data_IF_170391199737
#
_entry.id   IF_170391199737
#
_cell.length_a   1.000
_cell.length_b   1.000
_cell.length_c   1.000
_cell.angle_alpha   90.00
_cell.angle_beta   90.00
_cell.angle_gamma   90.00
#
_symmetry.space_group_name_H-M   'P 1'
#
loop_
_entity.id
_entity.type
_entity.pdbx_description
1 polymer ?
#
# COMPACT_ATOMS: atom_id res chain seq x y z
N UNK A 1 -16.71 8.89 -11.03
CA UNK A 1 -17.22 8.27 -13.06
C UNK A 1 -15.96 8.52 -13.40
N UNK A 2 -15.25 10.09 -13.55
CA UNK A 2 -14.15 9.71 -14.73
C UNK A 2 -12.51 8.77 -13.85
N UNK A 3 -12.11 8.92 -12.63
CA UNK A 3 -11.64 8.02 -12.11
C UNK A 3 -11.86 6.66 -12.17
N UNK A 4 -12.62 5.88 -12.32
CA UNK A 4 -13.19 4.74 -12.68
C UNK A 4 -13.00 4.23 -13.82
N UNK A 5 -13.44 5.27 -14.62
CA UNK A 5 -13.02 4.69 -16.33
C UNK A 5 -11.36 4.41 -16.31
N UNK A 6 -10.68 5.61 -15.85
CA UNK A 6 -9.13 5.60 -15.88
C UNK A 6 -8.78 4.19 -15.42
N UNK A 7 -9.21 3.62 -14.25
CA UNK A 7 -8.98 2.84 -13.97
C UNK A 7 -9.10 1.66 -14.22
N UNK A 8 -10.29 1.36 -14.76
CA UNK A 8 -10.44 0.42 -15.56
C UNK A 8 -9.66 0.24 -16.91
N UNK A 9 -9.68 1.40 -17.85
CA UNK A 9 -8.47 1.32 -18.74
C UNK A 9 -7.50 1.05 -18.07
N UNK A 10 -6.44 1.22 -17.49
CA UNK A 10 -5.20 0.99 -16.91
C UNK A 10 -5.13 -0.82 -16.55
N UNK A 11 -5.92 -0.95 -15.77
CA UNK A 11 -6.33 -2.46 -15.77
C UNK A 11 -6.43 -3.11 -16.98
N UNK A 12 -7.13 -2.71 -18.24
CA UNK A 12 -7.08 -3.75 -19.16
C UNK A 12 -5.21 -3.23 -20.37
N UNK A 13 -4.92 -2.32 -19.73
CA UNK A 13 -3.77 -2.62 -20.43
C UNK A 13 -2.86 -3.22 -19.88
N UNK A 14 -2.90 -2.83 -18.29
CA UNK A 14 -2.00 -3.54 -17.10
C UNK A 14 -1.73 -4.97 -17.62
N UNK A 15 -2.93 -5.75 -18.31
CA UNK A 15 -2.77 -7.22 -18.05
C UNK A 15 -2.07 -7.70 -19.45
N UNK A 16 -2.06 -6.75 -20.27
CA UNK A 16 -0.74 -7.41 -21.25
C UNK A 16 0.43 -7.74 -20.60
N UNK A 17 0.74 -7.03 -18.81
CA UNK A 17 2.27 -7.07 -18.64
C UNK A 17 2.32 -8.47 -17.94
N UNK A 18 1.23 -8.53 -17.51
CA UNK A 18 1.29 -9.76 -16.42
C UNK A 18 1.91 -9.56 -15.08
N UNK A 19 1.21 -8.95 -14.63
CA UNK A 19 1.91 -8.02 -13.05
C UNK A 19 1.77 -8.71 -12.18
N UNK A 20 2.62 -8.55 -11.06
CA UNK A 20 2.26 -9.97 -9.66
C UNK A 20 1.27 -8.95 -9.00
N UNK A 21 1.12 -7.74 -9.38
CA UNK A 21 -0.18 -6.70 -8.38
C UNK A 21 -0.19 -5.21 -8.79
N UNK A 22 -1.31 -4.44 -8.83
CA UNK A 22 -1.32 -3.57 -9.55
C UNK A 22 -1.72 -2.57 -8.40
N UNK A 23 -0.91 -1.69 -7.96
CA UNK A 23 -1.31 -0.65 -6.58
C UNK A 23 -2.85 0.50 -7.34
N UNK A 24 -3.35 0.79 -6.09
CA UNK A 24 -4.82 2.15 -6.23
C UNK A 24 -4.80 2.30 -4.77
N UNK A 25 -5.15 3.70 -4.88
CA UNK A 25 -5.24 4.60 -3.75
C UNK A 25 -7.09 4.82 -3.90
N UNK A 26 -7.21 4.74 -2.24
CA UNK A 26 -8.57 4.84 -2.54
C UNK A 26 -9.39 6.20 -2.35
N UNK A 27 -8.48 7.14 -2.42
CA UNK A 27 -8.76 8.80 -2.82
C UNK A 27 -9.61 9.23 -1.52
N UNK A 28 -9.24 8.40 -0.19
CA UNK A 28 -9.36 9.13 1.15
C UNK A 28 -8.15 10.67 1.07
N UNK A 29 -8.87 11.42 1.80
CA UNK A 29 -8.23 12.95 2.17
C UNK A 29 -8.61 13.33 3.49
N UNK A 30 -7.97 13.89 4.54
CA UNK A 30 -8.48 14.03 6.02
C UNK A 30 -9.20 15.35 5.94
N UNK A 31 -8.60 16.13 5.07
CA UNK A 31 -9.25 18.04 4.95
C UNK A 31 -10.39 17.55 3.96
N UNK A 32 -10.61 16.06 3.58
CA UNK A 32 -12.16 16.63 2.95
C UNK A 32 -12.99 15.83 3.36
N UNK A 33 -12.32 14.78 3.75
CA UNK A 33 -13.17 13.66 4.05
C UNK A 33 -13.64 13.30 5.55
N UNK A 34 -12.78 13.83 6.70
CA UNK A 34 -13.25 13.71 8.04
C UNK A 34 -14.66 13.86 8.54
N UNK A 35 -15.54 14.90 8.18
CA UNK A 35 -16.98 14.88 8.36
C UNK A 35 -17.85 14.25 8.06
N UNK A 36 -17.12 13.40 6.34
CA UNK A 36 -18.16 13.21 5.48
C UNK A 36 -17.76 11.59 5.23
N UNK A 37 -17.19 10.79 6.12
CA UNK A 37 -16.51 9.53 6.05
C UNK A 37 -17.39 8.30 5.70
N UNK A 38 -18.82 8.52 5.94
CA UNK A 38 -19.82 7.64 5.71
C UNK A 38 -19.64 7.68 4.55
N UNK A 39 -19.90 8.78 3.43
CA UNK A 39 -20.27 9.18 2.04
C UNK A 39 -18.92 8.73 1.71
N UNK A 40 -18.19 9.00 1.68
CA UNK A 40 -16.75 8.56 1.00
C UNK A 40 -16.64 7.17 1.29
N UNK A 41 -17.15 6.82 1.97
CA UNK A 41 -17.08 4.86 2.20
C UNK A 41 -17.70 4.53 1.07
N UNK A 42 -19.11 5.03 0.78
CA UNK A 42 -20.22 4.52 0.00
C UNK A 42 -19.87 4.56 -1.31
N UNK A 43 -19.26 6.04 -1.44
CA UNK A 43 -18.54 6.00 -2.76
C UNK A 43 -17.68 5.67 -3.36
N UNK A 44 -16.58 5.48 -2.49
CA UNK A 44 -15.49 3.81 -2.88
C UNK A 44 -15.87 2.78 -2.84
N UNK A 45 -16.94 2.40 -2.55
CA UNK A 45 -17.27 0.88 -2.72
C UNK A 45 -18.32 1.08 -3.66
N UNK A 46 -19.31 2.07 -4.29
CA UNK A 46 -19.64 1.70 -5.55
C UNK A 46 -18.88 2.27 -6.65
N UNK A 47 -17.96 3.00 -6.54
CA UNK A 47 -16.69 3.21 -7.39
C UNK A 47 -16.05 2.09 -7.68
N UNK A 48 -15.43 1.11 -6.68
CA UNK A 48 -14.65 -0.03 -6.76
C UNK A 48 -15.34 -1.11 -7.34
N UNK A 49 -16.54 -1.05 -7.48
CA UNK A 49 -17.13 -2.29 -7.66
C UNK A 49 -16.66 -2.76 -9.22
N UNK A 50 -16.78 -2.12 -10.05
CA UNK A 50 -16.53 -2.61 -11.62
C UNK A 50 -15.07 -2.77 -11.67
N UNK A 51 -14.33 -2.19 -10.67
CA UNK A 51 -12.88 -2.06 -10.81
C UNK A 51 -12.43 -3.54 -10.04
N UNK A 52 -12.36 -4.05 -9.19
CA UNK A 52 -12.67 -5.00 -8.52
C UNK A 52 -13.15 -6.31 -9.05
N UNK A 53 -14.28 -6.68 -9.58
CA UNK A 53 -15.01 -7.17 -11.02
C UNK A 53 -14.03 -7.71 -12.04
N UNK A 54 -13.42 -6.31 -12.81
CA UNK A 54 -12.24 -6.69 -13.55
C UNK A 54 -11.13 -7.21 -13.54
N UNK A 55 -10.30 -6.87 -12.41
CA UNK A 55 -9.11 -7.20 -11.67
C UNK A 55 -9.69 -9.41 -11.81
N UNK A 56 -10.29 -9.37 -11.07
CA UNK A 56 -11.38 -10.68 -11.12
C UNK A 56 -11.33 -11.73 -12.49
N UNK A 57 -11.86 -10.95 -13.06
CA UNK A 57 -12.09 -11.43 -14.46
C UNK A 57 -10.83 -11.37 -15.22
N UNK A 58 -9.71 -10.65 -14.89
CA UNK A 58 -8.73 -10.36 -15.74
C UNK A 58 -7.35 -11.68 -14.54
N UNK A 59 -7.63 -12.06 -13.70
CA UNK A 59 -6.61 -12.83 -13.36
C UNK A 59 -5.45 -11.31 -12.32
N UNK A 60 -5.83 -10.26 -11.73
CA UNK A 60 -5.01 -9.35 -11.39
C UNK A 60 -4.92 -9.57 -9.95
N UNK A 61 -4.29 -8.90 -9.21
CA UNK A 61 -3.99 -8.80 -7.61
C UNK A 61 -4.22 -7.14 -7.04
N UNK A 62 -5.54 -6.59 -7.08
CA UNK A 62 -5.74 -5.12 -6.79
C UNK A 62 -4.87 -4.87 -5.45
N UNK A 63 -4.28 -3.92 -5.27
CA UNK A 63 -3.57 -3.86 -3.56
C UNK A 63 -3.89 -2.13 -3.10
N UNK A 64 -5.31 -2.22 -2.35
CA UNK A 64 -5.36 -0.82 -1.93
C UNK A 64 -4.28 -0.44 -0.95
N UNK A 65 -3.73 0.85 -1.41
CA UNK A 65 -2.78 1.78 -0.39
C UNK A 65 -2.96 2.59 0.41
N UNK A 66 -2.16 2.60 2.01
CA UNK A 66 -2.77 3.32 2.49
C UNK A 66 -2.05 4.62 2.26
N UNK A 67 -2.24 6.32 2.14
CA UNK A 67 -1.77 7.21 1.83
C UNK A 67 -2.19 8.35 2.41
N UNK A 68 -3.15 8.51 3.19
CA UNK A 68 -3.84 9.39 4.38
C UNK A 68 -4.83 9.53 5.24
N UNK A 69 -5.08 8.05 5.53
CA UNK A 69 -6.10 7.33 6.27
C UNK A 69 -5.17 7.75 7.34
N UNK A 70 -5.64 8.11 8.44
CA UNK A 70 -5.17 8.07 9.86
C UNK A 70 -5.07 6.58 10.63
N UNK A 71 -6.18 5.82 9.97
CA UNK A 71 -5.91 3.99 10.56
C UNK A 71 -6.25 3.10 9.73
N UNK A 72 -6.05 1.85 9.66
CA UNK A 72 -6.11 0.76 8.96
C UNK A 72 -7.67 0.86 8.08
N UNK A 73 -8.63 1.03 9.85
CA UNK A 73 -10.18 0.81 9.55
C UNK A 73 -10.60 1.50 8.38
N UNK A 74 -10.09 2.61 7.81
CA UNK A 74 -10.68 3.09 6.71
C UNK A 74 -10.86 1.98 5.34
N UNK A 75 -9.36 1.39 5.14
CA UNK A 75 -9.09 0.36 3.65
C UNK A 75 -9.99 -0.64 4.47
N UNK A 76 -9.13 -1.19 5.38
CA UNK A 76 -10.62 -2.58 6.04
C UNK A 76 -12.01 -3.01 5.39
N UNK A 77 -12.61 -1.56 5.78
CA UNK A 77 -14.11 -1.34 5.53
C UNK A 77 -14.02 -1.99 4.04
N UNK A 78 -13.17 -0.93 3.28
CA UNK A 78 -13.45 -1.45 1.92
C UNK A 78 -13.26 -2.75 1.39
N UNK A 79 -12.02 -3.32 1.54
CA UNK A 79 -11.48 -4.17 1.37
C UNK A 79 -12.57 -5.64 2.02
N UNK A 80 -12.69 -5.64 2.90
CA UNK A 80 -13.73 -6.65 3.90
C UNK A 80 -15.26 -6.54 2.89
N UNK A 81 -15.44 -5.83 2.68
CA UNK A 81 -17.11 -5.26 2.00
C UNK A 81 -17.37 -6.22 0.48
N UNK A 82 -15.76 -5.96 -0.12
CA UNK A 82 -15.79 -6.71 -1.56
C UNK A 82 -15.73 -8.36 -1.24
N UNK A 83 -15.09 -8.93 -0.03
CA UNK A 83 -14.52 -9.89 0.17
C UNK A 83 -13.78 -10.54 -0.84
N UNK A 84 -13.24 -9.80 -2.22
CA UNK A 84 -12.61 -10.89 -2.98
C UNK A 84 -11.09 -11.13 -2.88
N UNK A 85 -11.14 -12.47 -3.39
CA UNK A 85 -9.65 -13.13 -3.44
C UNK A 85 -8.56 -12.05 -3.90
N UNK A 86 -8.91 -11.07 -5.45
CA UNK A 86 -8.64 -10.38 -6.23
C UNK A 86 -7.90 -8.87 -5.40
N UNK A 87 -8.49 -8.47 -4.12
CA UNK A 87 -8.36 -7.51 -3.81
C UNK A 87 -7.70 -7.66 -1.94
N UNK A 88 -6.73 -6.76 -2.15
CA UNK A 88 -5.71 -6.91 -1.02
C UNK A 88 -5.25 -5.38 -0.57
N UNK A 89 -4.07 -5.52 0.29
CA UNK A 89 -3.50 -4.39 0.99
C UNK A 89 -2.16 -3.58 0.27
N UNK A 90 -1.88 -2.74 -0.23
CA UNK A 90 -0.66 -2.42 -0.26
C UNK A 90 -0.16 -1.49 1.01
N UNK A 91 0.82 -1.60 1.70
CA UNK A 91 1.30 -1.09 3.05
C UNK A 91 2.21 0.17 2.40
N UNK A 92 1.94 1.15 2.71
CA UNK A 92 3.02 2.24 2.21
C UNK A 92 3.93 2.81 3.85
N UNK A 93 5.01 2.36 3.77
CA UNK A 93 5.26 2.50 5.26
C UNK A 93 5.87 4.25 5.06
N UNK A 94 6.03 4.53 4.39
CA UNK A 94 6.50 6.21 4.49
C UNK A 94 5.22 6.88 4.55
N UNK A 95 4.27 6.45 4.29
CA UNK A 95 2.96 7.47 4.30
C UNK A 95 2.54 7.11 5.43
N UNK A 96 2.67 6.41 6.24
CA UNK A 96 2.24 5.50 7.68
C UNK A 96 2.99 6.15 8.68
N UNK A 97 4.11 6.32 8.31
CA UNK A 97 5.16 7.02 8.81
C UNK A 97 4.94 8.93 8.91
N UNK A 98 4.58 9.72 7.65
CA UNK A 98 4.31 10.95 7.51
C UNK A 98 3.02 11.44 8.42
N UNK A 99 1.86 10.36 8.31
CA UNK A 99 0.74 10.76 7.51
C UNK A 99 -0.58 10.05 8.39
N UNK A 100 -0.32 9.13 9.16
CA UNK A 100 -0.65 8.54 9.78
C UNK A 100 -0.93 8.91 11.01
N UNK A 101 -2.18 8.58 12.34
CA UNK A 101 -2.51 8.68 13.53
C UNK A 101 -1.49 7.34 14.12
N UNK A 102 -1.28 6.43 13.86
CA UNK A 102 -0.99 5.32 14.21
C UNK A 102 0.44 4.74 13.99
N UNK A 103 1.10 4.19 14.66
CA UNK A 103 2.68 3.35 14.07
C UNK A 103 2.12 2.13 13.51
N UNK A 104 3.22 1.88 12.55
CA UNK A 104 3.34 0.60 11.85
C UNK A 104 2.56 -0.48 11.97
N UNK A 105 2.39 -0.95 13.49
CA UNK A 105 1.74 -1.99 13.97
C UNK A 105 0.50 -2.49 13.85
N UNK A 106 -0.24 -1.83 13.38
CA UNK A 106 -1.99 -1.96 14.02
C UNK A 106 -2.21 -1.95 12.10
N UNK A 107 -1.77 -1.25 11.21
CA UNK A 107 -1.73 -1.52 9.71
C UNK A 107 -1.33 -2.71 9.10
N UNK A 108 0.02 -3.64 9.61
CA UNK A 108 0.62 -4.73 9.22
C UNK A 108 -0.40 -5.71 9.60
N UNK A 109 -0.82 -6.01 11.17
CA UNK A 109 -1.74 -6.76 11.76
C UNK A 109 -3.25 -6.21 10.97
N UNK A 110 -3.60 -5.21 10.60
CA UNK A 110 -4.42 -5.99 10.16
C UNK A 110 -4.85 -5.97 8.26
N UNK A 111 -3.22 -5.85 7.92
CA UNK A 111 -3.62 -6.02 6.54
C UNK A 111 -2.78 -7.58 6.02
N UNK A 112 -2.47 -8.39 7.28
CA UNK A 112 -2.08 -9.63 7.05
C UNK A 112 -2.20 -10.93 6.44
N UNK A 113 -3.80 -11.01 6.17
CA UNK A 113 -4.61 -11.66 5.50
C UNK A 113 -4.22 -11.77 4.25
N UNK A 114 -3.93 -10.37 3.55
CA UNK A 114 -4.29 -10.01 2.07
C UNK A 114 -3.25 -8.92 1.76
N UNK A 115 -1.90 -8.86 2.24
CA UNK A 115 -0.64 -7.97 2.66
C UNK A 115 -0.18 -8.02 0.93
N UNK A 116 -0.54 -7.39 -0.08
CA UNK A 116 -0.40 -7.79 -1.56
C UNK A 116 1.28 -7.02 -1.65
N UNK A 117 1.51 -6.28 -1.38
CA UNK A 117 2.36 -5.32 -1.72
C UNK A 117 3.22 -4.39 -0.11
N UNK A 118 4.56 -4.30 -0.67
CA UNK A 118 4.49 -3.10 0.43
C UNK A 118 5.56 -1.90 -0.54
N UNK A 119 5.26 -0.46 0.19
CA UNK A 119 6.01 0.42 -0.61
C UNK A 119 7.17 1.16 0.45
N UNK A 120 8.76 0.69 0.02
CA UNK A 120 9.36 1.21 0.82
C UNK A 120 10.36 2.50 0.28
N UNK A 121 10.20 3.57 1.34
CA UNK A 121 11.06 4.77 0.96
C UNK A 121 11.00 5.42 2.64
N UNK A 122 11.70 6.25 2.50
CA UNK A 122 12.14 6.82 3.88
C UNK A 122 11.72 8.31 4.11
N UNK A 123 10.95 8.69 5.71
CA UNK A 123 11.36 9.80 6.00
C UNK A 123 11.49 10.11 7.40
N UNK A 124 11.26 11.69 7.85
CA UNK A 124 11.11 11.80 9.37
C UNK A 124 10.15 11.87 10.02
N UNK A 125 9.20 11.50 9.43
CA UNK A 125 7.75 11.55 10.03
C UNK A 125 6.91 13.32 9.63
N UNK A 126 7.37 13.91 9.30
CA UNK A 126 6.78 15.32 8.27
C UNK A 126 6.03 15.59 7.30
N UNK A 127 6.56 14.34 6.14
CA UNK A 127 6.03 14.94 5.20
C UNK A 127 6.88 13.23 4.09
N UNK A 128 6.32 13.17 3.09
CA UNK A 128 6.64 12.01 2.07
C UNK A 128 8.13 12.85 1.50
N UNK A 129 9.24 12.47 1.88
CA UNK A 129 10.66 12.79 1.40
C UNK A 129 10.55 11.86 0.77
N UNK A 130 10.59 10.81 0.22
CA UNK A 130 10.58 9.51 -0.41
C UNK A 130 12.36 9.16 -0.39
N UNK A 131 13.38 9.51 0.79
CA UNK A 131 14.79 9.15 1.15
C UNK A 131 14.54 8.03 1.11
N UNK A 132 16.16 7.46 0.21
CA UNK A 132 16.69 6.25 0.64
C UNK A 132 16.17 5.28 2.08
N UNK A 133 15.67 4.05 1.87
CA UNK A 133 16.03 3.60 3.03
C UNK A 133 17.39 3.24 4.18
N UNK A 134 16.88 3.72 5.04
CA UNK A 134 17.89 3.80 6.44
C UNK A 134 18.31 5.69 6.12
N UNK A 135 17.84 6.02 5.80
CA UNK A 135 18.08 7.95 5.75
C UNK A 135 17.09 9.11 6.39
N UNK A 136 16.12 7.99 6.65
CA UNK A 136 14.70 8.72 7.10
C UNK A 136 14.92 7.75 9.14
N UNK A 137 14.02 7.46 9.32
CA UNK A 137 13.61 7.21 10.52
C UNK A 137 12.31 6.15 10.97
N UNK A 138 12.05 5.49 9.60
CA UNK A 138 11.26 4.64 9.81
C UNK A 138 11.85 3.13 9.89
N UNK A 139 11.07 2.22 11.15
CA UNK A 139 12.08 1.35 11.95
C UNK A 139 11.43 0.04 10.74
N UNK A 140 12.30 -0.12 9.47
CA UNK A 140 12.28 -1.37 9.07
C UNK A 140 12.93 -2.34 9.00
N UNK A 141 14.06 -2.22 10.14
CA UNK A 141 14.32 -3.92 10.61
C UNK A 141 13.15 -4.39 11.66
N UNK A 142 12.18 -3.69 12.10
CA UNK A 142 11.15 -4.33 13.15
C UNK A 142 9.78 -4.47 11.88
N UNK A 143 10.08 -3.53 10.75
CA UNK A 143 8.28 -3.72 9.96
C UNK A 143 9.03 -5.54 9.43
N UNK A 144 10.29 -5.53 9.07
CA UNK A 144 10.87 -6.62 8.26
C UNK A 144 10.30 -7.57 9.06
N UNK A 145 11.16 -7.81 9.90
CA UNK A 145 11.20 -8.64 11.04
C UNK A 145 9.58 -9.20 11.52
N UNK A 146 8.70 -8.18 11.73
CA UNK A 146 7.23 -8.72 11.58
C UNK A 146 7.34 -9.81 10.91
N UNK A 147 7.33 -9.46 9.67
CA UNK A 147 7.21 -9.74 8.07
C UNK A 147 7.51 -11.35 8.15
N UNK A 148 9.00 -11.25 8.38
CA UNK A 148 9.52 -12.73 8.52
C UNK A 148 8.76 -13.50 9.54
N UNK A 149 8.58 -13.08 10.73
CA UNK A 149 8.06 -13.92 11.65
C UNK A 149 6.55 -14.07 11.31
N UNK A 150 5.68 -13.79 10.67
CA UNK A 150 4.25 -14.05 10.45
C UNK A 150 4.64 -14.44 9.33
N UNK A 151 5.56 -14.85 8.37
CA UNK A 151 5.75 -15.62 6.86
C UNK A 151 5.17 -14.82 5.47
N UNK A 152 5.14 -13.58 5.80
CA UNK A 152 4.39 -12.79 4.75
C UNK A 152 5.69 -12.48 3.92
N UNK A 153 5.49 -12.59 2.76
CA UNK A 153 6.10 -12.47 1.35
C UNK A 153 5.25 -11.54 0.31
N UNK A 154 5.02 -10.06 0.82
CA UNK A 154 4.43 -9.48 -0.23
C UNK A 154 5.04 -9.06 -1.44
N UNK A 155 5.40 -8.60 -2.37
CA UNK A 155 6.42 -7.65 -3.38
C UNK A 155 6.73 -6.41 -2.88
N UNK A 156 8.20 -6.28 -2.32
CA UNK A 156 8.65 -5.05 -1.80
C UNK A 156 9.03 -4.36 -3.48
N UNK A 157 8.70 -2.91 -3.22
CA UNK A 157 8.62 -2.05 -4.34
C UNK A 157 9.55 -0.86 -3.41
N UNK A 158 10.46 -0.56 -3.84
CA UNK A 158 10.98 0.58 -3.72
C UNK A 158 11.37 1.72 -4.09
N UNK A 159 10.71 2.94 -4.15
CA UNK A 159 10.34 4.02 -4.67
C UNK A 159 11.44 5.30 -4.14
N UNK A 160 12.27 4.59 -5.25
CA UNK A 160 13.60 6.10 -5.23
C UNK A 160 13.13 6.74 -6.22
N UNK A 161 12.88 8.43 -5.99
CA UNK A 161 13.36 9.48 -7.02
C UNK A 161 14.40 10.21 -7.14
N UNK A 162 15.35 9.09 -7.43
CA UNK A 162 16.53 9.62 -7.89
C UNK A 162 17.47 8.36 -7.78
N UNK A 163 18.01 8.62 -9.21
CA UNK A 163 18.62 7.27 -9.08
C UNK A 163 19.86 6.75 -8.32
N UNK A 164 20.63 8.30 -8.03
CA UNK A 164 21.69 8.24 -6.47
C UNK A 164 21.63 7.30 -5.80
N UNK A 165 20.00 7.34 -4.73
CA UNK A 165 19.25 6.86 -4.82
C UNK A 165 19.36 5.04 -4.35
N UNK A 166 19.31 4.75 -5.61
CA UNK A 166 18.76 3.33 -5.77
C UNK A 166 19.82 2.06 -4.70
N UNK A 167 20.92 2.73 -5.34
CA UNK A 167 21.98 1.63 -5.14
C UNK A 167 22.16 1.76 -3.35
N UNK A 168 22.48 3.14 -2.85
CA UNK A 168 22.76 3.41 -0.63
C UNK A 168 21.18 2.01 -0.24
N UNK A 169 19.97 3.02 -0.80
CA UNK A 169 18.60 1.95 -0.49
C UNK A 169 18.75 0.65 -0.57
N UNK A 170 19.19 -0.16 -1.54
CA UNK A 170 19.16 -1.62 -1.82
C UNK A 170 20.20 -2.27 -1.32
N UNK A 171 21.36 -1.60 -0.60
CA UNK A 171 22.26 -2.23 0.25
C UNK A 171 22.08 -2.44 1.62
N UNK A 172 20.98 -1.21 2.07
CA UNK A 172 20.49 -1.14 3.34
C UNK A 172 19.53 -2.24 3.51
N UNK A 173 18.39 -2.55 2.37
CA UNK A 173 17.53 -3.22 2.11
C UNK A 173 18.36 -5.01 1.99
N UNK A 174 19.12 -4.88 1.76
CA UNK A 174 19.39 -6.10 2.00
C UNK A 174 20.15 -6.72 2.93
N UNK A 175 20.96 -5.75 3.71
CA UNK A 175 21.28 -5.94 4.83
C UNK A 175 20.54 -6.83 6.17
N UNK A 176 19.08 -5.92 5.94
CA UNK A 176 17.96 -5.76 6.80
C UNK A 176 17.79 -7.74 6.61
N UNK A 177 17.38 -7.98 5.36
CA UNK A 177 16.20 -9.15 4.67
C UNK A 177 17.73 -10.01 5.10
N UNK A 178 19.06 -10.34 4.86
CA UNK A 178 20.13 -11.49 5.32
C UNK A 178 19.91 -11.22 6.88
N UNK A 179 19.53 -10.16 7.57
CA UNK A 179 20.23 -10.02 8.96
C UNK A 179 18.65 -11.19 9.27
N UNK A 180 17.78 -11.30 8.93
CA UNK A 180 16.67 -11.77 9.39
C UNK A 180 15.97 -12.89 8.44
N UNK A 181 16.82 -13.51 7.71
CA UNK A 181 17.14 -14.44 6.62
C UNK A 181 15.40 -14.70 6.01
N UNK A 182 14.93 -13.95 5.42
CA UNK A 182 13.72 -13.32 4.58
C UNK A 182 14.17 -13.23 3.19
#
# INVERSE_FOLDING_TARGET
KASVTRLKQALEVACFFEPQVVVIHSGYHPGYHRERQANWLELARSGLEEVVRLAEERGLRLALENVFEPEPALLTAIVEYFASPALGYCFDAGHAYAFARSSWQPWLEAFRGRLFEIHVHDNDGRWDDHLPPGRGKIPFREIFAFLAKEDLKPVVTFEAHRAEDVLPGLAYLQEIFEAISW
#
